data_IF_629025419787
#
_entry.id   IF_629025419787
#
_cell.length_a   1.000
_cell.length_b   1.000
_cell.length_c   1.000
_cell.angle_alpha   90.00
_cell.angle_beta   90.00
_cell.angle_gamma   90.00
#
_symmetry.space_group_name_H-M   'P 1'
#
loop_
_entity.id
_entity.type
_entity.pdbx_description
1 polymer ?
#
# COMPACT_ATOMS: atom_id res chain seq x y z
N UNK A 1 19.44 8.05 42.34
CA UNK A 1 19.93 9.62 41.37
C UNK A 1 20.33 8.65 40.45
N UNK A 2 19.63 9.37 39.17
CA UNK A 2 19.46 8.59 37.87
C UNK A 2 18.78 7.31 37.72
N UNK A 3 17.72 7.05 37.58
CA UNK A 3 16.23 7.83 36.98
C UNK A 3 16.89 8.29 35.06
N UNK A 4 17.41 7.06 34.29
CA UNK A 4 17.49 7.45 33.24
C UNK A 4 16.12 6.31 32.49
N UNK A 5 14.96 6.59 32.26
CA UNK A 5 14.39 6.53 30.77
C UNK A 5 14.13 5.23 30.79
N UNK A 6 12.89 4.73 31.41
CA UNK A 6 11.78 5.04 30.28
C UNK A 6 11.51 5.32 29.41
N UNK A 7 11.79 4.43 28.61
CA UNK A 7 10.95 3.83 27.51
C UNK A 7 10.89 2.39 26.70
N UNK A 8 9.33 2.14 26.72
CA UNK A 8 9.26 0.77 26.13
C UNK A 8 9.83 0.95 25.09
N UNK A 9 10.59 -0.50 24.41
CA UNK A 9 10.66 -0.75 23.24
C UNK A 9 9.05 -0.44 22.64
N UNK A 10 9.07 0.41 21.46
CA UNK A 10 8.23 0.71 20.75
C UNK A 10 7.85 -0.24 19.74
N UNK A 11 7.43 -1.51 19.19
CA UNK A 11 7.26 -3.03 19.19
C UNK A 11 6.48 -2.30 17.57
N UNK A 12 6.09 -1.49 17.20
CA UNK A 12 5.51 -0.72 15.77
C UNK A 12 5.49 -1.52 15.23
N UNK A 13 6.53 -2.47 14.51
CA UNK A 13 6.54 -3.56 13.48
C UNK A 13 5.86 -4.13 13.57
N UNK A 14 5.60 -5.27 15.02
CA UNK A 14 4.79 -6.22 15.36
C UNK A 14 2.95 -5.85 15.05
N UNK A 15 3.17 -4.38 15.28
CA UNK A 15 2.00 -3.68 15.51
C UNK A 15 1.32 -3.06 14.09
N UNK A 16 2.40 -3.12 12.92
CA UNK A 16 2.39 -3.18 11.85
C UNK A 16 1.56 -4.20 10.86
N UNK A 17 2.62 -5.43 10.98
CA UNK A 17 2.76 -6.83 10.67
C UNK A 17 1.17 -7.38 10.94
N UNK A 18 1.14 -7.14 12.29
CA UNK A 18 -0.43 -8.16 12.96
C UNK A 18 -1.72 -7.14 12.07
N UNK A 19 -1.48 -5.44 11.89
CA UNK A 19 -2.58 -5.13 11.27
C UNK A 19 -2.82 -5.40 9.69
N UNK A 20 -1.60 -5.54 9.01
CA UNK A 20 -1.11 -6.33 7.76
C UNK A 20 -2.14 -7.60 7.40
N UNK A 21 -1.82 -8.72 8.85
CA UNK A 21 -2.33 -10.25 8.66
C UNK A 21 -3.83 -10.09 9.06
N UNK A 22 -4.18 -8.90 9.52
CA UNK A 22 -5.62 -8.80 10.31
C UNK A 22 -6.81 -9.15 8.92
N UNK A 23 -7.88 -9.48 8.19
CA UNK A 23 -8.38 -9.87 7.57
C UNK A 23 -9.14 -8.61 7.15
N UNK A 24 -9.06 -7.75 6.35
CA UNK A 24 -9.66 -6.37 5.59
C UNK A 24 -8.65 -5.35 6.19
N UNK A 25 -7.28 -5.55 6.32
CA UNK A 25 -6.19 -4.56 6.18
C UNK A 25 -5.73 -4.05 4.92
N UNK A 26 -6.14 -5.35 4.17
CA UNK A 26 -5.65 -4.34 2.63
C UNK A 26 -6.61 -3.42 1.93
N UNK A 27 -8.04 -3.02 2.59
CA UNK A 27 -8.34 -1.96 2.03
C UNK A 27 -8.28 -0.35 2.88
N UNK A 28 -6.88 -0.62 4.22
CA UNK A 28 -6.47 0.65 4.39
C UNK A 28 -5.51 1.63 3.34
N UNK A 29 -6.20 3.10 3.13
CA UNK A 29 -5.27 3.53 2.43
C UNK A 29 -4.02 3.62 2.23
N UNK A 30 -3.43 3.56 3.19
CA UNK A 30 -2.24 3.17 3.30
C UNK A 30 -1.06 2.10 2.73
N UNK A 31 -2.02 1.13 2.62
CA UNK A 31 -1.32 0.00 2.14
C UNK A 31 -1.12 0.39 0.20
N UNK A 32 -2.48 1.16 -0.10
CA UNK A 32 -2.81 1.48 -1.67
C UNK A 32 -1.16 1.92 -1.87
N UNK A 33 -1.37 3.10 -0.85
CA UNK A 33 0.07 4.06 -1.41
C UNK A 33 1.35 3.51 -0.97
N UNK A 34 1.40 2.63 -0.41
CA UNK A 34 2.98 2.05 -0.45
C UNK A 34 2.60 0.94 -1.64
N UNK A 35 1.80 0.66 -1.51
CA UNK A 35 1.90 -0.16 -3.04
C UNK A 35 2.39 0.42 -4.53
N UNK A 36 1.74 1.81 -4.40
CA UNK A 36 1.85 2.66 -5.57
C UNK A 36 2.99 2.99 -5.93
N UNK A 37 3.72 3.21 -4.64
CA UNK A 37 5.21 3.94 -4.05
C UNK A 37 6.26 2.34 -4.80
N UNK A 38 6.05 1.39 -4.42
CA UNK A 38 6.64 0.07 -4.63
C UNK A 38 6.60 0.06 -6.61
N UNK A 39 5.70 0.24 -6.96
CA UNK A 39 5.15 0.58 -8.23
C UNK A 39 6.01 1.41 -9.05
N UNK A 40 6.19 2.57 -8.54
CA UNK A 40 6.66 3.83 -8.95
C UNK A 40 8.33 3.03 -9.02
N UNK A 41 8.70 2.85 -8.01
CA UNK A 41 10.59 2.41 -7.52
C UNK A 41 10.57 1.52 -8.41
N UNK A 42 9.79 0.05 -8.79
CA UNK A 42 10.03 -0.94 -9.62
C UNK A 42 10.01 -0.03 -11.05
N UNK A 43 9.42 0.65 -11.67
CA UNK A 43 9.52 1.44 -12.73
C UNK A 43 10.23 2.37 -13.20
N UNK A 44 11.04 2.74 -12.14
CA UNK A 44 11.92 3.89 -12.26
C UNK A 44 13.30 2.79 -12.26
N UNK A 45 13.45 1.39 -11.61
CA UNK A 45 14.26 0.56 -11.73
C UNK A 45 14.88 -0.14 -13.01
N UNK A 46 13.59 0.02 -13.66
CA UNK A 46 13.61 -1.04 -15.02
C UNK A 46 13.43 0.15 -16.06
N UNK A 47 13.24 1.01 -16.17
CA UNK A 47 13.28 2.28 -17.12
C UNK A 47 15.25 2.80 -17.27
N UNK A 48 15.69 2.97 -15.50
CA UNK A 48 17.18 2.83 -15.69
C UNK A 48 18.08 1.64 -16.20
N UNK A 49 17.30 0.73 -16.02
CA UNK A 49 17.86 -0.55 -16.86
C UNK A 49 17.79 -0.78 -17.82
N UNK A 50 16.43 -0.27 -18.76
CA UNK A 50 16.32 0.05 -19.77
C UNK A 50 17.46 1.01 -20.87
N UNK A 51 17.90 1.89 -19.91
CA UNK A 51 18.77 2.57 -20.82
C UNK A 51 20.11 2.89 -20.42
N UNK A 52 20.46 1.53 -19.53
CA UNK A 52 21.66 1.11 -18.76
C UNK A 52 21.98 0.11 -19.82
N UNK A 53 21.25 -0.82 -20.32
CA UNK A 53 21.10 -2.07 -20.89
C UNK A 53 20.85 -1.98 -22.43
N UNK A 54 20.45 -0.87 -23.26
CA UNK A 54 20.64 -0.33 -24.60
C UNK A 54 19.36 -0.86 -25.29
N UNK A 55 18.45 -0.83 -24.47
CA UNK A 55 16.91 -1.16 -25.15
C UNK A 55 16.69 -2.81 -25.52
N UNK A 56 16.94 -3.47 -24.69
CA UNK A 56 16.64 -5.21 -25.21
C UNK A 56 14.91 -4.89 -24.99
N UNK A 57 14.40 -5.93 -25.70
CA UNK A 57 13.39 -5.84 -25.87
C UNK A 57 12.29 -6.51 -24.71
N UNK A 58 13.43 -7.31 -23.71
CA UNK A 58 12.74 -7.91 -22.59
C UNK A 58 12.25 -6.66 -21.82
N UNK A 59 13.08 -6.23 -21.63
CA UNK A 59 12.65 -4.67 -20.35
C UNK A 59 11.12 -3.75 -20.58
N UNK A 60 11.43 -4.28 -22.08
CA UNK A 60 9.78 -3.55 -22.79
C UNK A 60 8.90 -4.40 -21.98
N UNK A 61 8.98 -5.67 -22.30
CA UNK A 61 7.56 -6.54 -21.94
C UNK A 61 7.82 -6.56 -20.41
N UNK A 62 8.89 -5.89 -19.43
CA UNK A 62 8.82 -6.19 -18.01
C UNK A 62 7.95 -5.07 -17.67
N UNK A 63 8.37 -3.57 -18.46
CA UNK A 63 7.24 -2.47 -18.11
C UNK A 63 6.05 -2.54 -18.54
N UNK A 64 5.73 -3.30 -19.49
CA UNK A 64 3.69 -3.14 -20.06
C UNK A 64 3.57 -4.13 -18.84
N UNK A 65 4.24 -5.70 -18.59
CA UNK A 65 3.54 -6.24 -17.08
C UNK A 65 3.23 -5.18 -16.10
N UNK A 66 4.14 -4.51 -15.41
CA UNK A 66 4.07 -3.72 -14.86
C UNK A 66 2.94 -2.95 -14.79
N UNK A 67 2.60 -2.21 -16.18
CA UNK A 67 1.90 -1.24 -16.13
C UNK A 67 0.58 -2.07 -16.00
N UNK A 68 0.46 -2.93 -16.46
CA UNK A 68 -0.58 -3.76 -16.50
C UNK A 68 -1.25 -4.62 -15.49
N UNK A 69 -0.38 -4.48 -14.32
CA UNK A 69 -0.38 -4.89 -12.96
C UNK A 69 -1.08 -3.88 -12.08
N UNK A 70 -0.16 -2.77 -12.38
CA UNK A 70 -0.53 -1.48 -11.54
C UNK A 70 -2.04 -0.75 -11.75
N UNK A 71 -2.28 -1.25 -13.39
CA UNK A 71 -3.64 -1.21 -13.86
C UNK A 71 -4.71 -1.85 -13.20
N UNK A 72 -4.71 -3.44 -13.00
CA UNK A 72 -5.61 -4.32 -12.85
C UNK A 72 -5.63 -3.87 -10.91
N UNK A 73 -4.58 -3.80 -10.04
CA UNK A 73 -4.78 -2.70 -8.87
C UNK A 73 -5.85 -1.80 -8.74
N UNK A 74 -5.64 -0.57 -9.47
CA UNK A 74 -6.41 0.55 -9.53
C UNK A 74 -7.76 0.57 -9.65
N UNK A 75 -7.82 -1.07 -10.86
CA UNK A 75 -8.96 -0.93 -11.45
C UNK A 75 -9.96 -2.06 -10.41
N UNK A 76 -8.99 -2.60 -9.49
CA UNK A 76 -9.54 -3.85 -8.27
C UNK A 76 -10.14 -2.97 -6.99
N UNK A 77 -9.18 -1.62 -6.68
CA UNK A 77 -9.41 -1.34 -5.86
C UNK A 77 -11.22 -0.32 -5.69
N UNK A 78 -11.19 0.37 -7.40
CA UNK A 78 -11.98 0.97 -7.84
C UNK A 78 -13.49 0.30 -7.61
N UNK A 79 -13.01 -1.03 -7.79
CA UNK A 79 -14.58 -2.31 -7.97
C UNK A 79 -14.57 -2.53 -6.22
N UNK A 80 -13.45 -2.81 -5.55
CA UNK A 80 -14.00 -2.62 -3.52
C UNK A 80 -14.31 -1.51 -3.49
N UNK A 81 -14.29 -0.56 -3.97
CA UNK A 81 -15.29 0.82 -3.48
C UNK A 81 -16.76 1.04 -3.46
N UNK A 82 -16.93 0.14 -5.15
CA UNK A 82 -17.93 0.14 -5.12
C UNK A 82 -18.98 -1.06 -4.59
N UNK A 83 -18.81 -1.97 -4.56
CA UNK A 83 -19.39 -3.04 -3.23
C UNK A 83 -19.49 -2.31 -2.15
N UNK A 84 -20.77 -2.12 -1.38
CA UNK A 84 -20.91 -1.14 -0.51
C UNK A 84 -20.66 -2.31 0.62
N UNK A 85 -19.27 -1.82 1.33
CA UNK A 85 -19.49 -2.49 3.16
C UNK A 85 -20.33 -1.99 3.89
N UNK A 86 -20.79 -3.03 4.52
CA UNK A 86 -21.67 -3.22 5.67
C UNK A 86 -20.70 -1.62 6.36
N UNK A 87 -21.31 -0.47 6.58
CA UNK A 87 -20.50 0.55 6.99
C UNK A 87 -21.40 0.16 8.83
N UNK A 88 -20.91 -0.23 9.92
CA UNK A 88 -21.02 0.64 10.92
C UNK A 88 -19.53 1.31 11.90
N UNK A 89 -19.70 2.78 10.95
CA UNK A 89 -19.15 3.74 11.96
C UNK A 89 -19.36 5.22 11.45
N UNK A 90 -20.47 5.47 10.91
CA UNK A 90 -20.64 7.10 10.86
C UNK A 90 -22.32 6.99 11.42
N UNK A 91 -22.26 6.58 13.13
CA UNK A 91 -23.81 6.71 13.21
C UNK A 91 -22.61 7.23 15.12
N UNK A 92 -21.99 7.70 15.27
CA UNK A 92 -21.65 9.01 16.48
C UNK A 92 -22.02 10.33 16.36
N UNK A 93 -22.93 10.75 15.91
CA UNK A 93 -22.32 12.62 15.98
C UNK A 93 -24.41 12.32 15.89
N UNK A 94 -25.08 11.91 16.61
CA UNK A 94 -26.20 12.80 17.36
C UNK A 94 -26.09 12.45 18.31
N UNK A 95 -25.17 12.66 19.43
CA UNK A 95 -25.54 12.86 20.54
C UNK A 95 -26.21 14.14 20.56
N UNK A 96 -27.94 14.08 21.84
CA UNK A 96 -28.23 14.99 22.30
C UNK A 96 -29.88 15.71 21.26
N UNK A 97 -31.00 15.52 20.71
CA UNK A 97 -32.05 16.31 20.91
C UNK A 97 -33.01 15.27 20.55
#
# INVERSE_FOLDING_TARGET
>A
MSEFESLPPVDTSESFFTQILNPGSSLHPTFLLALDLAFVFLLLVLVGLLFITGGNLHFVGLICVELALWGSIKWFVNELHQIPAPQPQAEESKKEQ
#
